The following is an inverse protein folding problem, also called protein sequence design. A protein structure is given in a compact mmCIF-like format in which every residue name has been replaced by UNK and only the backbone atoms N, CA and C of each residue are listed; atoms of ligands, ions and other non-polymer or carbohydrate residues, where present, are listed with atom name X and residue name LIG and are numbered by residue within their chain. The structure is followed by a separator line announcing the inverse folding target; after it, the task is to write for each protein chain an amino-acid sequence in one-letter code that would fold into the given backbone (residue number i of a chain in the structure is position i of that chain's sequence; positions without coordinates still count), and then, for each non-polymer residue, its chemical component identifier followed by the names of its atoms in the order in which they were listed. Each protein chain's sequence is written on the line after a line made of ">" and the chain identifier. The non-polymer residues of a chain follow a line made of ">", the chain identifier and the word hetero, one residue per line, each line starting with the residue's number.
data_IF_764962926226
#
_entry.id   IF_764962926226
#
_cell.length_a   1.000
_cell.length_b   1.000
_cell.length_c   1.000
_cell.angle_alpha   90.00
_cell.angle_beta   90.00
_cell.angle_gamma   90.00
#
_symmetry.space_group_name_H-M   'P 1'
#
loop_
_entity.id
_entity.type
_entity.pdbx_description
1 polymer ?
#
# COMPACT_ATOMS: atom_id res chain seq x y z
N UNK A 1 -5.17 11.05 -14.65
CA UNK A 1 -5.18 10.55 -13.42
C UNK A 1 -3.85 9.25 -13.19
N UNK A 2 -3.50 8.53 -14.45
CA UNK A 2 -2.13 7.70 -13.93
C UNK A 2 -1.00 8.51 -13.85
N UNK A 3 -1.08 9.60 -14.75
CA UNK A 3 0.64 10.44 -13.78
C UNK A 3 0.45 10.94 -12.29
N UNK A 4 -0.86 11.58 -12.51
CA UNK A 4 -1.06 12.34 -10.81
C UNK A 4 -0.88 11.28 -9.87
N UNK A 5 -1.32 9.94 -9.79
CA UNK A 5 -0.80 8.72 -9.12
C UNK A 5 0.43 8.47 -8.99
N UNK A 6 1.40 8.13 -9.80
CA UNK A 6 2.55 8.04 -9.80
C UNK A 6 3.59 9.35 -8.96
N UNK A 7 2.63 10.42 -9.29
CA UNK A 7 3.53 11.42 -8.48
C UNK A 7 3.21 11.11 -6.96
N UNK A 8 2.07 10.75 -6.64
CA UNK A 8 1.53 10.39 -4.95
C UNK A 8 2.57 9.50 -4.75
N UNK A 9 2.72 8.56 -5.67
CA UNK A 9 2.97 7.03 -5.20
C UNK A 9 4.69 7.33 -4.93
N UNK A 10 5.41 8.31 -5.76
CA UNK A 10 6.45 8.41 -5.67
C UNK A 10 7.02 9.13 -4.42
N UNK A 11 6.66 9.45 -3.34
CA UNK A 11 6.69 9.86 -2.47
C UNK A 11 6.56 8.76 -1.10
N UNK A 12 5.76 7.69 -1.57
CA UNK A 12 6.06 6.61 -0.46
C UNK A 12 7.34 5.75 -0.63
N UNK A 13 8.12 5.26 -2.02
CA UNK A 13 9.66 4.99 -2.71
C UNK A 13 10.13 6.52 -2.19
N UNK A 14 10.13 7.67 -2.00
CA UNK A 14 11.13 8.34 -1.73
C UNK A 14 12.07 8.21 0.36
N UNK A 15 10.48 7.64 0.55
CA UNK A 15 10.42 7.93 2.13
C UNK A 15 10.83 6.52 2.87
N UNK A 16 10.83 5.37 1.85
CA UNK A 16 11.21 3.92 2.26
C UNK A 16 9.45 3.86 2.95
N UNK A 17 8.65 4.05 2.67
CA UNK A 17 7.29 3.94 2.87
C UNK A 17 7.05 4.54 4.87
N UNK A 18 8.02 5.09 5.19
CA UNK A 18 7.27 6.47 5.99
C UNK A 18 6.14 7.34 5.85
N UNK A 19 6.23 7.84 4.63
CA UNK A 19 5.19 8.71 4.49
C UNK A 19 4.23 7.82 3.60
N UNK A 20 3.22 7.90 3.45
CA UNK A 20 2.10 6.94 2.40
C UNK A 20 1.65 8.10 1.59
N UNK A 21 1.20 7.66 0.14
CA UNK A 21 1.19 8.86 -0.61
C UNK A 21 -0.33 8.52 -0.89
N UNK A 22 -1.06 9.46 -1.01
CA UNK A 22 -2.20 9.38 -1.35
C UNK A 22 -2.60 10.07 -2.67
N UNK A 23 -3.51 9.53 -3.19
CA UNK A 23 -4.26 9.87 -4.39
C UNK A 23 -5.79 9.98 -4.75
N UNK A 24 -6.26 11.35 -4.46
CA UNK A 24 -7.62 11.43 -4.69
C UNK A 24 -8.16 11.00 -6.74
N UNK A 25 -9.35 10.69 -7.11
CA UNK A 25 -9.58 10.88 -8.43
C UNK A 25 -11.34 10.83 -8.29
N UNK A 26 -11.91 11.75 -9.63
CA UNK A 26 -13.21 11.45 -9.92
C UNK A 26 -13.68 10.13 -9.80
N UNK A 27 -14.76 9.91 -9.94
CA UNK A 27 -15.36 8.36 -10.56
C UNK A 27 -15.52 8.07 -11.56
N UNK A 28 -15.73 7.10 -12.24
CA UNK A 28 -16.04 6.90 -13.58
C UNK A 28 -14.72 6.68 -14.70
N UNK A 29 -14.25 7.54 -15.67
CA UNK A 29 -12.92 7.88 -16.46
C UNK A 29 -12.23 8.12 -15.69
N UNK A 30 -12.25 8.86 -14.33
CA UNK A 30 -10.70 9.48 -13.88
C UNK A 30 -9.91 7.79 -12.84
N UNK A 31 -11.33 7.01 -12.11
CA UNK A 31 -10.87 5.31 -11.60
C UNK A 31 -10.34 4.80 -13.54
N UNK A 32 -10.93 4.59 -14.11
CA UNK A 32 -11.00 3.54 -14.98
C UNK A 32 -8.99 4.21 -15.65
N UNK A 33 -9.42 5.13 -16.19
CA UNK A 33 -7.98 5.82 -16.22
C UNK A 33 -6.70 5.38 -15.46
N UNK A 34 -6.76 5.59 -13.71
CA UNK A 34 -6.08 5.69 -13.11
C UNK A 34 -5.51 3.86 -12.52
N UNK A 35 -6.14 2.95 -12.97
CA UNK A 35 -6.05 1.74 -13.47
C UNK A 35 -4.94 1.18 -13.50
N UNK A 36 -4.33 1.35 -14.85
CA UNK A 36 -2.99 0.80 -14.80
C UNK A 36 -1.73 1.24 -13.80
N UNK A 37 -1.85 2.66 -13.04
CA UNK A 37 -0.74 3.00 -12.09
C UNK A 37 -1.38 2.18 -10.50
N UNK A 38 -2.49 1.82 -10.45
CA UNK A 38 -2.75 1.32 -9.31
C UNK A 38 -2.07 -0.54 -9.61
N UNK A 39 -2.29 -0.89 -10.96
CA UNK A 39 -1.78 -2.43 -10.89
C UNK A 39 -0.39 -2.11 -10.89
N UNK A 40 0.00 -1.11 -11.54
CA UNK A 40 1.53 -1.43 -11.54
C UNK A 40 1.96 -1.29 -9.62
N UNK A 41 1.59 -0.19 -9.18
CA UNK A 41 2.14 0.19 -7.58
C UNK A 41 1.79 -1.04 -6.84
N UNK A 42 0.94 -1.96 -7.30
CA UNK A 42 0.79 -3.46 -6.45
C UNK A 42 1.68 -4.57 -6.69
N UNK A 43 1.98 -3.96 -8.11
CA UNK A 43 3.10 -5.38 -8.21
C UNK A 43 4.67 -4.93 -7.86
N UNK A 44 4.96 -3.76 -8.00
CA UNK A 44 5.79 -3.10 -7.50
C UNK A 44 5.95 -3.15 -5.66
N UNK A 45 4.67 -3.38 -5.38
CA UNK A 45 4.72 -3.22 -3.83
C UNK A 45 4.51 -2.00 -3.06
N UNK A 46 4.43 -0.83 -3.66
CA UNK A 46 4.32 0.87 -3.70
C UNK A 46 3.27 0.99 -2.78
N UNK A 47 3.79 1.62 -1.31
CA UNK A 47 2.54 1.97 -0.17
C UNK A 47 2.06 3.31 -0.74
N UNK A 48 0.77 3.40 -0.91
CA UNK A 48 -0.36 4.18 -1.52
C UNK A 48 -2.02 4.04 -0.62
N UNK A 49 -2.59 5.54 -0.82
CA UNK A 49 -3.87 5.06 -0.22
C UNK A 49 -4.54 5.32 -1.71
N UNK A 50 -5.72 5.45 -2.19
CA UNK A 50 -6.35 5.49 -3.32
C UNK A 50 -7.74 6.03 -2.92
N UNK A 51 -8.15 7.17 -3.29
CA UNK A 51 -9.48 7.85 -2.37
C UNK A 51 -10.67 7.83 -4.34
N UNK A 52 -10.95 7.15 -4.69
CA UNK A 52 -11.72 7.17 -5.75
C UNK A 52 -13.34 7.65 -5.36
N UNK A 53 -13.70 8.67 -5.67
CA UNK A 53 -15.41 9.21 -5.95
C UNK A 53 -15.92 7.77 -6.44
N UNK A 54 -17.02 7.60 -6.22
CA UNK A 54 -17.94 6.44 -5.87
C UNK A 54 -19.44 7.16 -6.04
N UNK A 55 -20.25 6.62 -7.25
CA UNK A 55 -21.57 7.12 -7.57
C UNK A 55 -22.28 7.54 -6.39
N UNK A 56 -23.67 8.01 -6.28
CA UNK A 56 -24.28 8.15 -5.19
C UNK A 56 -24.84 6.33 -4.58
N UNK A 57 -24.96 6.07 -4.01
CA UNK A 57 -25.07 4.94 -3.28
C UNK A 57 -26.40 3.92 -4.00
N UNK A 58 -27.87 4.35 -4.05
CA UNK A 58 -28.83 4.97 -4.81
C UNK A 58 -28.74 4.06 -6.36
N UNK A 59 -27.83 4.57 -6.82
CA UNK A 59 -26.93 4.65 -7.75
C UNK A 59 -25.97 3.79 -8.46
N UNK A 60 -25.29 3.22 -7.55
CA UNK A 60 -24.19 2.49 -7.36
C UNK A 60 -23.92 1.13 -8.13
N UNK A 61 -24.91 0.64 -8.47
CA UNK A 61 -25.47 -0.71 -9.28
C UNK A 61 -26.12 -0.19 -10.66
N UNK A 62 -26.38 0.57 -10.80
CA UNK A 62 -26.95 0.84 -11.94
C UNK A 62 -25.88 1.63 -13.15
N UNK A 63 -25.92 0.32 -14.40
CA UNK A 63 -25.50 0.47 -15.67
C UNK A 63 -25.65 1.44 -16.42
N UNK A 64 -24.84 2.18 -16.59
CA UNK A 64 -23.00 2.29 -17.06
C UNK A 64 -22.05 2.86 -15.57
N UNK A 65 -22.60 2.51 -14.68
CA UNK A 65 -21.66 3.49 -13.75
C UNK A 65 -20.69 2.48 -13.19
N UNK A 66 -19.43 2.52 -12.62
CA UNK A 66 -18.12 1.93 -12.86
C UNK A 66 -18.34 1.59 -10.90
N UNK A 67 -18.05 0.85 -10.26
CA UNK A 67 -17.84 0.52 -8.99
C UNK A 67 -16.39 0.58 -8.97
N UNK A 68 -15.35 1.32 -8.27
CA UNK A 68 -13.81 1.61 -8.38
C UNK A 68 -13.95 0.33 -7.10
N UNK A 69 -14.69 -0.14 -6.42
CA UNK A 69 -13.38 -1.06 -5.01
C UNK A 69 -13.90 -2.29 -6.09
N UNK A 70 -14.80 -2.36 -6.34
CA UNK A 70 -14.84 -4.23 -6.85
C UNK A 70 -13.94 -4.00 -7.90
N UNK A 71 -13.66 -3.04 -9.07
CA UNK A 71 -13.06 -3.12 -9.99
C UNK A 71 -11.32 -3.76 -9.76
N UNK A 72 -10.95 -2.31 -8.89
CA UNK A 72 -9.45 -2.72 -8.25
C UNK A 72 -9.21 -3.45 -7.77
N UNK A 73 -10.25 -4.28 -6.82
CA UNK A 73 -10.15 -5.15 -5.63
C UNK A 73 -8.79 -6.45 -6.00
N UNK A 74 -8.78 -6.93 -7.16
CA UNK A 74 -7.34 -7.73 -7.37
C UNK A 74 -6.25 -6.73 -7.98
N UNK A 75 -6.29 -5.61 -7.52
CA UNK A 75 -4.47 -5.02 -7.63
C UNK A 75 -4.89 -3.83 -6.64
N UNK A 76 -5.59 -4.31 -5.28
CA UNK A 76 -5.08 -3.79 -4.41
C UNK A 76 -4.81 -4.88 -2.81
N UNK A 77 -4.44 -4.19 -1.79
CA UNK A 77 -4.55 -5.05 -0.42
C UNK A 77 -6.30 -5.07 0.02
N UNK A 78 -6.08 -3.99 0.42
CA UNK A 78 -7.49 -3.51 0.53
C UNK A 78 -8.58 -2.78 -0.80
N UNK A 79 -9.66 -3.03 -0.89
CA UNK A 79 -10.85 -2.29 -1.61
C UNK A 79 -12.44 -2.36 -1.12
N UNK A 80 -12.61 -0.87 -0.61
CA UNK A 80 -13.56 -1.09 0.36
C UNK A 80 -14.23 0.24 -0.15
N UNK A 81 -15.55 0.33 -0.26
CA UNK A 81 -16.70 1.33 -0.80
C UNK A 81 -17.61 1.88 1.11
N UNK A 82 -17.13 3.24 0.88
CA UNK A 82 -17.75 3.56 2.00
C UNK A 82 -19.66 3.60 2.36
N UNK A 83 -19.81 2.92 3.16
CA UNK A 83 -21.28 3.05 3.68
C UNK A 83 -22.18 3.64 4.35
N UNK A 84 -21.47 4.54 4.71
CA UNK A 84 -21.77 5.45 6.37
C UNK A 84 -20.83 6.90 6.31
N UNK A 85 -21.38 7.71 6.93
CA UNK A 85 -20.57 8.70 7.33
C UNK A 85 -19.60 8.67 8.32
N UNK A 86 -19.76 7.49 9.35
CA UNK A 86 -19.39 7.57 10.62
C UNK A 86 -17.79 6.32 10.58
N UNK A 87 -18.25 5.84 9.09
CA UNK A 87 -16.98 4.85 9.16
C UNK A 87 -15.91 5.04 8.54
N UNK A 88 -16.06 6.68 7.70
CA UNK A 88 -14.85 7.22 7.63
C UNK A 88 -13.62 7.12 8.23
N UNK A 89 -13.79 7.14 9.75
CA UNK A 89 -12.35 7.44 10.40
C UNK A 89 -11.81 5.64 10.49
N UNK A 90 -12.48 4.91 10.62
CA UNK A 90 -12.45 3.06 10.61
C UNK A 90 -11.67 3.06 8.94
N UNK A 91 -12.90 2.99 7.94
CA UNK A 91 -11.96 3.10 6.24
C UNK A 91 -10.79 3.54 6.47
N UNK A 92 -10.22 4.52 6.23
CA UNK A 92 -8.86 5.27 6.43
C UNK A 92 -8.25 4.82 7.30
N UNK A 93 -8.43 4.55 8.88
CA UNK A 93 -7.77 3.45 9.87
C UNK A 93 -7.10 2.00 9.07
N UNK A 94 -7.77 1.45 8.37
CA UNK A 94 -7.48 0.50 7.26
C UNK A 94 -7.32 0.34 6.47
N UNK A 95 -7.51 1.14 5.27
CA UNK A 95 -6.27 1.89 4.11
C UNK A 95 -5.08 1.99 4.75
N UNK A 96 -4.72 3.01 5.91
CA UNK A 96 -3.12 2.86 6.46
C UNK A 96 -2.78 1.96 6.36
N UNK A 97 -3.28 1.37 7.65
CA UNK A 97 -2.93 -0.07 8.17
C UNK A 97 -2.37 -1.12 6.85
N UNK A 98 -3.31 -1.29 5.92
CA UNK A 98 -3.21 -2.63 4.88
C UNK A 98 -1.75 -1.87 3.90
N UNK A 99 -1.62 -0.86 3.69
CA UNK A 99 -0.66 0.07 2.88
C UNK A 99 0.52 0.42 3.85
N UNK A 100 0.58 -0.05 4.85
CA UNK A 100 1.69 0.40 5.95
C UNK A 100 2.36 -1.45 5.97
N UNK A 101 1.71 -2.07 6.60
CA UNK A 101 2.01 -3.29 7.46
C UNK A 101 2.30 -4.22 6.43
N UNK A 102 3.07 -5.28 7.00
CA UNK A 102 3.57 -6.27 5.73
C UNK A 102 3.71 -5.98 4.64
N UNK A 103 3.67 -6.73 3.50
CA UNK A 103 3.93 -6.29 2.54
C UNK A 103 3.34 -5.11 1.53
N UNK A 104 3.76 -3.82 1.31
CA UNK A 104 3.28 -2.57 1.36
C UNK A 104 2.72 -2.75 0.15
N UNK A 105 1.76 -2.41 -0.23
CA UNK A 105 0.60 -2.28 -1.49
C UNK A 105 -0.38 -1.37 -1.68
N UNK A 106 -1.18 -1.05 -3.15
CA UNK A 106 -2.23 0.28 -2.70
C UNK A 106 -3.27 -0.12 -1.42
N UNK A 107 -3.74 0.29 -1.26
CA UNK A 107 -5.20 0.78 -0.35
C UNK A 107 -6.72 1.48 -1.24
N UNK A 108 -7.82 0.93 -1.48
CA UNK A 108 -8.41 1.60 -1.97
C UNK A 108 -9.48 1.87 -0.91
N UNK A 109 -9.96 3.29 -1.00
CA UNK A 109 -11.44 3.79 -0.20
C UNK A 109 -11.78 4.04 -1.31
N UNK A 110 -13.04 3.48 -1.77
CA UNK A 110 -14.38 4.64 -2.68
C UNK A 110 -15.03 5.04 -1.83
N UNK A 111 -15.37 6.71 -1.78
CA UNK A 111 -16.34 7.20 -1.43
C UNK A 111 -17.67 7.50 -2.39
N UNK A 112 -18.18 7.19 -2.36
CA UNK A 112 -19.75 7.68 -2.90
C UNK A 112 -19.95 9.44 -2.71
N UNK A 113 -20.28 10.09 -3.40
CA UNK A 113 -20.71 11.45 -3.35
C UNK A 113 -21.75 11.73 -2.54
N UNK A 114 -22.62 10.63 -2.72
CA UNK A 114 -24.22 11.21 -1.37
C UNK A 114 -23.58 11.42 -0.19
N UNK A 115 -22.10 10.55 0.31
CA UNK A 115 -21.37 10.33 1.26
C UNK A 115 -20.60 11.87 1.70
N UNK A 116 -19.78 12.16 0.76
CA UNK A 116 -18.64 12.90 0.25
C UNK A 116 -19.66 14.43 0.99
N UNK A 117 -20.89 14.46 1.11
CA UNK A 117 -21.85 15.79 1.29
C UNK A 117 -22.14 15.77 2.46
N UNK A 118 -22.11 14.62 3.11
CA UNK A 118 -22.88 14.12 4.01
C UNK A 118 -22.10 15.31 5.43
N UNK A 119 -23.06 15.21 6.11
CA UNK A 119 -22.21 15.44 7.87
C UNK A 119 -21.47 14.47 8.91
N UNK A 120 -20.72 14.51 8.49
CA UNK A 120 -19.90 13.28 9.89
C UNK A 120 -20.05 13.80 11.55
N UNK A 121 -20.47 13.08 12.37
CA UNK A 121 -21.00 13.35 13.63
C UNK A 121 -19.51 13.71 14.34
N UNK A 122 -19.89 14.79 15.34
CA UNK A 122 -19.13 15.76 15.80
C UNK A 122 -18.13 14.61 16.97
N UNK A 123 -17.02 14.86 16.93
CA UNK A 123 -16.19 13.85 17.92
C UNK A 123 -15.51 13.14 17.66
N UNK A 124 -15.41 12.49 16.28
CA UNK A 124 -14.41 11.75 16.05
C UNK A 124 -13.00 11.96 16.59
N UNK A 125 -12.00 11.05 16.98
CA UNK A 125 -10.83 10.94 16.95
C UNK A 125 -10.10 10.19 16.24
N UNK A 126 -9.00 10.52 15.77
CA UNK A 126 -8.06 9.54 14.78
C UNK A 126 -6.74 9.42 15.51
N UNK A 127 -6.03 8.55 15.49
CA UNK A 127 -5.00 7.51 15.53
C UNK A 127 -4.67 7.08 14.70
N UNK A 128 -2.98 7.80 14.36
CA UNK A 128 -2.75 7.06 13.04
C UNK A 128 -2.72 5.16 13.45
N UNK A 129 -2.92 4.47 11.89
CA UNK A 129 -2.32 2.92 12.21
C UNK A 129 -0.79 3.08 12.53
N UNK A 130 -0.46 2.08 14.06
CA UNK A 130 0.54 1.76 14.13
C UNK A 130 1.54 0.94 13.04
N UNK A 131 2.79 1.11 13.01
CA UNK A 131 3.77 0.73 12.40
C UNK A 131 4.57 -0.76 13.10
N UNK A 132 3.72 -2.28 12.32
CA UNK A 132 4.42 -3.41 12.65
C UNK A 132 5.34 -3.68 12.17
N UNK A 133 6.48 -4.47 13.28
CA UNK A 133 7.40 -5.17 12.09
C UNK A 133 7.65 -6.17 12.72
N UNK A 134 8.14 -7.70 11.73
CA UNK A 134 8.28 -8.96 12.49
C UNK A 134 9.45 -9.23 12.16
N UNK A 135 10.30 -9.61 12.84
CA UNK A 135 11.55 -10.69 12.97
C UNK A 135 10.84 -12.38 12.07
N UNK A 136 12.49 -12.85 11.42
CA UNK A 136 12.52 -14.38 11.94
C UNK A 136 12.44 -14.86 12.64
N UNK A 137 11.85 -16.40 12.73
CA UNK A 137 12.36 -17.04 14.28
C UNK A 137 13.57 -17.12 14.49
N UNK A 138 14.43 -17.18 15.98
CA UNK A 138 15.98 -16.91 15.97
C UNK A 138 16.67 -18.33 15.21
N UNK A 139 15.82 -19.10 15.59
CA UNK A 139 16.86 -20.18 15.03
C UNK A 139 16.97 -20.90 13.80
N UNK A 140 15.88 -19.91 12.92
CA UNK A 140 16.24 -19.79 11.57
C UNK A 140 17.13 -18.94 10.68
N UNK A 141 17.44 -17.86 12.01
CA UNK A 141 18.51 -17.44 11.61
C UNK A 141 20.08 -17.65 11.86
N UNK A 142 19.95 -18.44 12.61
CA UNK A 142 20.87 -19.78 12.76
C UNK A 142 21.27 -20.60 11.78
N UNK A 143 20.12 -21.03 11.31
CA UNK A 143 20.74 -22.04 10.07
C UNK A 143 20.23 -21.64 8.63
N UNK A 144 20.00 -20.49 8.26
CA UNK A 144 20.44 -19.47 7.40
C UNK A 144 21.54 -18.69 7.25
N UNK A 145 22.49 -18.79 8.69
CA UNK A 145 23.93 -18.02 8.80
C UNK A 145 24.59 -19.58 8.32
N UNK A 146 24.29 -20.54 9.27
CA UNK A 146 25.26 -22.13 8.69
C UNK A 146 24.94 -22.14 7.20
N UNK A 147 23.87 -22.21 6.50
CA UNK A 147 24.01 -22.29 4.81
C UNK A 147 24.46 -21.65 4.27
N UNK A 148 24.96 -19.72 4.23
CA UNK A 148 25.72 -18.79 3.87
C UNK A 148 27.07 -19.13 3.73
N UNK A 149 27.63 -19.65 5.32
CA UNK A 149 29.02 -20.22 5.89
C UNK A 149 29.45 -20.83 4.82
N UNK A 150 28.64 -22.22 4.47
CA UNK A 150 28.77 -23.63 3.70
C UNK A 150 28.94 -23.30 2.24
N UNK A 151 28.57 -22.28 1.72
CA UNK A 151 28.32 -22.26 0.21
C UNK A 151 29.60 -22.06 -0.40
N UNK A 152 29.43 -22.63 -1.37
CA UNK A 152 31.25 -21.97 -2.01
C UNK A 152 31.09 -21.55 -3.40
N UNK A 153 29.40 -21.08 -3.19
CA UNK A 153 29.52 -20.30 -4.59
C UNK A 153 28.17 -19.37 -4.18
N UNK A 154 28.38 -18.63 -3.62
CA UNK A 154 27.40 -17.71 -2.76
C UNK A 154 26.96 -16.28 -3.50
N UNK A 155 25.61 -15.96 -3.97
CA UNK A 155 25.51 -14.59 -4.21
C UNK A 155 24.18 -14.31 -3.79
N UNK A 156 23.97 -13.03 -3.11
CA UNK A 156 23.00 -12.31 -2.17
C UNK A 156 22.30 -11.15 -3.39
N UNK A 157 20.43 -11.81 -3.32
CA UNK A 157 19.91 -10.65 -4.39
C UNK A 157 19.16 -10.47 -3.12
N UNK A 158 19.73 -9.03 -3.24
CA UNK A 158 18.75 -8.01 -2.49
C UNK A 158 17.97 -7.25 -2.86
N UNK A 159 16.71 -7.44 -2.87
CA UNK A 159 14.73 -7.17 -2.70
C UNK A 159 14.84 -6.07 -2.17
N UNK A 160 14.19 -5.12 -2.79
CA UNK A 160 12.96 -3.99 -2.21
C UNK A 160 12.98 -3.50 -0.14
N UNK A 161 12.58 -5.08 -0.21
CA UNK A 161 12.81 -5.18 1.38
C UNK A 161 13.75 -4.36 2.17
N UNK A 162 14.81 -4.83 1.81
CA UNK A 162 16.41 -3.78 2.55
C UNK A 162 16.06 -2.06 1.90
N UNK A 163 15.42 -1.82 1.11
CA UNK A 163 15.36 -0.64 1.05
C UNK A 163 14.06 -0.06 2.22
N UNK A 164 13.00 -0.48 2.24
CA UNK A 164 11.63 -0.73 2.80
C UNK A 164 12.10 -0.37 4.70
N UNK A 165 13.14 -1.33 5.16
CA UNK A 165 13.90 -1.57 5.86
C UNK A 165 14.57 -0.40 6.28
N UNK A 166 15.53 -0.04 5.76
CA UNK A 166 16.41 0.71 5.68
C UNK A 166 18.12 -0.15 6.21
N UNK A 167 18.15 -1.18 5.91
CA UNK A 167 18.90 -2.04 5.96
C UNK A 167 19.84 -1.46 5.57
N UNK A 168 20.62 -0.89 5.22
CA UNK A 168 21.44 -0.97 3.90
C UNK A 168 22.57 -1.31 4.59
N UNK A 169 23.10 -0.42 5.93
CA UNK A 169 24.23 -0.81 6.42
C UNK A 169 24.31 -2.07 6.66
N UNK A 170 23.69 -2.97 7.08
CA UNK A 170 23.60 -4.12 7.41
C UNK A 170 23.42 -5.32 6.25
N UNK A 171 23.24 -5.19 4.93
CA UNK A 171 23.43 -5.61 4.18
C UNK A 171 24.77 -5.54 3.47
N UNK A 172 25.24 -4.33 3.56
CA UNK A 172 26.52 -4.30 3.45
C UNK A 172 27.80 -4.80 4.14
N UNK A 173 27.74 -4.71 5.44
CA UNK A 173 28.21 -5.67 6.48
C UNK A 173 28.42 -7.05 6.26
N UNK A 174 26.79 -7.72 5.83
CA UNK A 174 26.65 -8.83 5.37
C UNK A 174 27.78 -9.31 4.79
N UNK A 175 27.50 -8.65 3.34
CA UNK A 175 28.07 -8.82 1.68
C UNK A 175 29.57 -8.91 1.73
N UNK A 176 30.43 -7.31 2.68
CA UNK A 176 31.79 -7.78 2.92
C UNK A 176 32.20 -8.77 3.88
N UNK A 177 31.25 -9.48 4.99
CA UNK A 177 31.92 -10.07 5.45
C UNK A 177 32.15 -11.54 4.93
N UNK A 178 31.00 -11.85 3.88
CA UNK A 178 31.34 -13.21 3.28
C UNK A 178 31.63 -13.38 2.11
N UNK A 179 32.58 -12.06 1.74
CA UNK A 179 33.37 -11.83 0.56
C UNK A 179 32.10 -12.08 -0.89
N UNK A 180 30.77 -11.67 -0.35
CA UNK A 180 29.63 -12.18 -1.72
C UNK A 180 29.18 -11.18 -2.81
N UNK A 181 29.20 -11.60 -3.58
CA UNK A 181 29.04 -11.04 -4.89
C UNK A 181 27.61 -10.48 -4.21
N UNK A 182 26.52 -9.35 -4.88
CA UNK A 182 25.11 -8.79 -4.44
C UNK A 182 24.77 -8.50 -5.92
#
# INVERSE_FOLDING_TARGET
>A
ERVGLHMAEAIGRLTSGRKIGVFGMQHGPGAENAFGGVAQAYGESAPLVVLPMGYPRTQSTVDPNFSSARSFAPVTKLAEQLLTPEMVVAALRRAFTAARNGRPRPALVEIPTDLMMADVPDGWTYTPAPAVRYGPDPADVDKAADLLLAAENLVIYAGQGVHYAAAWAELQELAELLEAPV
#
